data_IF_274925447512
#
_entry.id   IF_274925447512
#
_cell.length_a   1.000
_cell.length_b   1.000
_cell.length_c   1.000
_cell.angle_alpha   90.00
_cell.angle_beta   90.00
_cell.angle_gamma   90.00
#
_symmetry.space_group_name_H-M   'P 1'
#
loop_
_entity.id
_entity.type
_entity.pdbx_description
1 polymer ?
#
# COMPACT_ATOMS: atom_id res chain seq x y z
N UNK A 1 -24.71 5.09 13.91
CA UNK A 1 -25.16 4.79 12.69
C UNK A 1 -24.01 3.53 11.54
N UNK A 2 -24.68 2.30 12.34
CA UNK A 2 -23.50 1.44 11.27
C UNK A 2 -23.51 1.77 9.88
N UNK A 3 -22.71 2.83 8.85
CA UNK A 3 -22.61 3.07 7.76
C UNK A 3 -22.36 1.81 7.00
N UNK A 4 -23.54 1.30 5.89
CA UNK A 4 -23.23 0.53 5.12
C UNK A 4 -21.68 0.58 4.03
N UNK A 5 -20.88 0.57 4.53
CA UNK A 5 -19.57 0.87 3.81
C UNK A 5 -19.75 -0.51 2.74
N UNK A 6 -19.24 -0.27 1.64
CA UNK A 6 -18.98 -1.35 0.41
C UNK A 6 -17.94 -2.39 0.90
N UNK A 7 -18.45 -3.35 0.29
CA UNK A 7 -17.47 -4.83 0.14
C UNK A 7 -16.45 -4.30 -0.93
N UNK A 8 -15.46 -4.71 -0.65
CA UNK A 8 -13.81 -3.78 -1.09
C UNK A 8 -12.73 -5.30 -1.50
N UNK A 9 -13.22 -5.97 -2.47
CA UNK A 9 -11.67 -6.63 -2.62
C UNK A 9 -10.85 -5.91 -3.56
N UNK A 10 -9.78 -6.25 -3.03
CA UNK A 10 -8.39 -5.53 -3.57
C UNK A 10 -7.40 -6.83 -3.63
N UNK A 11 -7.11 -7.11 -4.91
CA UNK A 11 -6.38 -8.09 -5.61
C UNK A 11 -5.14 -7.65 -5.58
N UNK A 12 -4.20 -7.79 -4.67
CA UNK A 12 -2.62 -8.35 -4.68
C UNK A 12 -2.36 -7.01 -3.49
N UNK A 13 -1.41 -8.14 -2.48
CA UNK A 13 -1.07 -7.22 -0.98
C UNK A 13 0.50 -6.51 -1.70
N UNK A 14 0.83 -6.45 -2.74
CA UNK A 14 1.90 -4.88 -2.73
C UNK A 14 1.35 -3.80 -1.90
N UNK A 15 2.47 -3.08 -1.84
CA UNK A 15 2.69 -1.21 -1.42
C UNK A 15 1.67 -0.79 -2.23
N UNK A 16 0.71 -0.68 -3.23
CA UNK A 16 -0.29 -0.22 -3.55
C UNK A 16 -1.68 -0.56 -2.75
N UNK A 17 -1.71 -2.44 -2.90
CA UNK A 17 -2.96 -2.82 -2.31
C UNK A 17 -3.04 -3.09 -0.80
N UNK A 18 -2.06 -2.70 -0.31
CA UNK A 18 -1.69 -2.84 1.02
C UNK A 18 -2.24 -1.20 1.45
N UNK A 19 -1.44 -0.48 0.91
CA UNK A 19 -2.26 1.15 1.64
C UNK A 19 -3.51 1.44 1.11
N UNK A 20 -3.94 0.87 -0.12
CA UNK A 20 -5.57 0.89 -0.60
C UNK A 20 -6.41 0.58 0.54
N UNK A 21 -6.14 -0.46 1.65
CA UNK A 21 -6.56 -1.66 2.35
C UNK A 21 -6.53 -0.79 3.88
N UNK A 22 -5.64 -0.06 3.95
CA UNK A 22 -5.15 1.04 5.21
C UNK A 22 -6.41 2.09 5.37
N UNK A 23 -6.68 2.73 3.64
CA UNK A 23 -7.22 4.06 3.44
C UNK A 23 -8.87 3.86 3.59
N UNK A 24 -9.18 2.02 2.39
CA UNK A 24 -10.36 1.94 2.72
C UNK A 24 -11.12 1.44 3.80
N UNK A 25 -10.46 1.04 4.59
CA UNK A 25 -10.76 -0.01 5.73
C UNK A 25 -11.58 1.41 6.79
N UNK A 26 -11.42 2.25 6.98
CA UNK A 26 -11.75 3.40 7.81
C UNK A 26 -13.72 3.63 7.65
N UNK A 27 -13.94 2.93 6.20
CA UNK A 27 -15.08 3.25 5.75
C UNK A 27 -15.88 2.06 5.23
N UNK A 28 -15.24 1.19 4.75
CA UNK A 28 -15.51 -0.21 3.47
C UNK A 28 -14.94 -1.30 4.85
N UNK A 29 -15.57 -2.92 4.08
CA UNK A 29 -15.68 -3.82 4.40
C UNK A 29 -14.09 -4.07 3.58
N UNK A 30 -13.17 -4.43 4.07
CA UNK A 30 -12.05 -4.55 2.87
C UNK A 30 -11.60 -5.62 2.97
N UNK A 31 -11.32 -6.63 1.84
CA UNK A 31 -10.85 -7.91 1.67
C UNK A 31 -9.55 -7.86 1.06
N UNK A 32 -8.55 -8.10 1.12
CA UNK A 32 -6.75 -8.15 0.25
C UNK A 32 -6.46 -9.62 0.31
N UNK A 33 -6.63 -9.68 -1.21
CA UNK A 33 -6.10 -10.95 -1.97
C UNK A 33 -4.88 -10.98 -2.40
N UNK A 34 -4.06 -12.21 -1.80
CA UNK A 34 -2.62 -12.32 -1.85
C UNK A 34 -2.30 -13.64 -3.05
N UNK A 35 -1.93 -13.23 -3.61
CA UNK A 35 -1.77 -14.83 -4.74
C UNK A 35 -0.48 -15.97 -3.59
N UNK A 36 0.39 -15.32 -3.53
CA UNK A 36 1.78 -15.22 -2.71
C UNK A 36 1.83 -15.95 -1.32
N UNK A 37 2.75 -16.56 -0.87
CA UNK A 37 2.87 -16.96 0.75
C UNK A 37 3.62 -15.83 1.03
N UNK A 38 3.01 -15.50 2.79
CA UNK A 38 3.69 -14.23 2.88
C UNK A 38 5.66 -13.71 3.28
N UNK A 39 6.19 -15.60 2.89
CA UNK A 39 7.63 -15.37 2.98
C UNK A 39 8.45 -14.64 2.09
N UNK A 40 8.08 -14.25 1.17
CA UNK A 40 9.14 -13.80 -0.05
C UNK A 40 8.57 -12.43 -0.37
N UNK A 41 9.15 -11.12 -0.01
CA UNK A 41 9.43 -10.22 -1.05
C UNK A 41 10.54 -9.89 -1.01
N UNK A 42 11.17 -9.81 -2.16
CA UNK A 42 12.99 -9.59 -2.52
C UNK A 42 12.85 -8.56 -2.90
N UNK A 43 13.36 -7.68 -1.82
CA UNK A 43 13.10 -5.96 -1.55
C UNK A 43 14.68 -5.67 -2.50
N UNK A 44 14.14 -4.37 -3.40
CA UNK A 44 15.10 -3.49 -3.44
C UNK A 44 15.48 -2.32 -2.42
N UNK A 45 15.99 -0.93 -2.52
CA UNK A 45 15.35 0.09 -1.67
C UNK A 45 14.32 0.56 -2.99
N UNK A 46 13.44 1.48 -1.65
CA UNK A 46 12.26 2.32 -2.67
C UNK A 46 12.61 3.67 -1.88
N UNK A 47 11.86 4.68 -2.59
CA UNK A 47 12.18 5.70 -1.65
C UNK A 47 10.57 6.76 -1.95
N UNK A 48 10.20 7.19 -0.83
CA UNK A 48 8.95 7.90 -0.53
C UNK A 48 9.26 9.48 -0.72
N UNK A 49 8.71 10.37 -1.61
CA UNK A 49 9.49 11.73 -1.97
C UNK A 49 8.19 12.49 -0.73
N UNK A 50 8.81 13.86 -0.69
CA UNK A 50 7.87 14.41 0.35
C UNK A 50 6.39 14.79 0.39
N UNK A 51 6.10 14.33 -0.50
CA UNK A 51 4.79 14.45 -0.88
C UNK A 51 3.88 13.47 -0.58
N UNK A 52 4.52 12.05 -0.61
CA UNK A 52 4.03 10.76 -0.14
C UNK A 52 4.49 10.37 1.25
N UNK A 53 5.48 11.02 1.77
CA UNK A 53 5.35 11.29 3.06
C UNK A 53 4.31 11.72 4.07
N UNK A 54 4.24 12.69 3.82
CA UNK A 54 3.15 13.95 4.19
C UNK A 54 1.69 12.84 4.08
N UNK A 55 1.76 12.38 2.97
CA UNK A 55 0.00 11.65 3.15
C UNK A 55 0.34 10.33 4.19
N UNK A 56 1.21 9.41 3.74
CA UNK A 56 1.69 8.87 5.15
C UNK A 56 1.62 9.01 6.62
N UNK A 57 2.18 9.96 6.72
CA UNK A 57 2.36 10.36 8.59
C UNK A 57 0.83 11.12 8.73
N UNK A 58 -0.04 11.25 7.70
CA UNK A 58 -1.60 10.85 8.04
C UNK A 58 -1.98 10.01 8.01
N UNK A 59 -1.68 8.59 7.99
CA UNK A 59 -2.49 7.59 8.24
C UNK A 59 -1.82 6.59 8.71
N UNK A 60 -1.20 7.20 9.86
CA UNK A 60 -0.61 6.25 10.74
C UNK A 60 0.71 5.76 10.22
N UNK A 61 1.77 5.77 9.75
CA UNK A 61 3.05 5.76 9.05
C UNK A 61 4.04 6.02 10.07
N UNK A 62 4.67 5.22 10.86
CA UNK A 62 5.63 5.46 11.64
C UNK A 62 7.53 5.01 10.57
N UNK A 63 7.92 6.19 10.25
CA UNK A 63 8.89 5.84 9.75
C UNK A 63 10.52 5.54 10.56
N UNK A 64 10.46 6.25 12.26
CA UNK A 64 11.33 5.14 13.06
C UNK A 64 11.29 3.32 12.90
N UNK A 65 9.57 3.30 12.84
CA UNK A 65 9.94 1.66 13.20
C UNK A 65 10.27 0.62 11.55
N UNK A 66 9.69 1.62 10.58
CA UNK A 66 9.86 1.18 9.43
C UNK A 66 11.74 1.15 8.92
N UNK A 67 12.68 2.09 9.63
CA UNK A 67 14.11 2.13 9.52
C UNK A 67 14.20 2.73 8.61
N UNK A 68 13.50 4.06 8.47
CA UNK A 68 13.76 4.99 7.37
C UNK A 68 14.76 5.90 7.38
N UNK A 69 15.64 6.04 6.32
CA UNK A 69 16.64 7.16 5.87
C UNK A 69 15.99 8.47 5.41
N UNK A 70 16.64 9.67 6.04
CA UNK A 70 15.85 10.86 5.58
C UNK A 70 17.28 11.05 4.82
N UNK A 71 16.84 11.58 3.48
CA UNK A 71 17.93 12.44 2.56
C UNK A 71 18.37 13.68 3.16
N UNK A 72 19.83 13.54 3.69
CA UNK A 72 19.92 15.18 3.80
C UNK A 72 21.17 15.55 3.02
N UNK A 73 21.49 14.94 2.00
CA UNK A 73 22.72 15.10 1.13
C UNK A 73 22.39 14.51 -0.28
N UNK A 74 22.56 15.37 -1.30
CA UNK A 74 22.59 14.28 -2.77
C UNK A 74 23.69 14.68 -3.57
N UNK A 75 24.72 14.00 -3.57
CA UNK A 75 25.96 13.82 -4.96
C UNK A 75 25.55 13.44 -5.66
N UNK A 76 26.56 14.25 -7.42
CA UNK A 76 26.50 13.78 -8.46
C UNK A 76 27.93 13.54 -8.83
N UNK A 77 27.73 12.61 -9.70
CA UNK A 77 28.95 11.98 -9.96
C UNK A 77 28.98 11.79 -11.46
N UNK A 78 30.26 11.78 -12.12
CA UNK A 78 30.75 11.65 -13.62
C UNK A 78 30.78 10.14 -14.14
N UNK A 79 31.04 9.34 -15.10
CA UNK A 79 31.05 8.12 -15.47
C UNK A 79 32.96 7.90 -15.08
N UNK A 80 33.42 8.37 -14.96
CA UNK A 80 34.86 8.34 -14.56
C UNK A 80 34.88 8.16 -12.89
N UNK A 81 33.82 8.49 -12.31
CA UNK A 81 33.90 8.29 -10.58
C UNK A 81 33.87 9.79 -9.97
N UNK A 82 34.27 10.87 -10.32
CA UNK A 82 34.71 12.07 -10.04
C UNK A 82 33.15 12.94 -9.62
N UNK A 83 33.47 13.30 -8.68
CA UNK A 83 32.77 14.54 -7.63
C UNK A 83 32.20 15.90 -8.41
N UNK A 84 31.27 15.49 -9.24
CA UNK A 84 30.83 16.91 -9.67
C UNK A 84 29.75 18.00 -8.68
N UNK A 85 29.20 17.56 -8.22
CA UNK A 85 28.44 18.40 -6.95
C UNK A 85 28.20 17.96 -5.74
N UNK A 86 27.89 18.33 -4.83
CA UNK A 86 27.75 17.91 -3.46
C UNK A 86 26.51 19.30 -3.15
N UNK A 87 25.33 18.50 -2.59
CA UNK A 87 24.34 19.27 -2.42
C UNK A 87 23.47 19.05 -1.26
N UNK A 88 23.64 19.83 -0.04
CA UNK A 88 22.79 19.74 1.13
C UNK A 88 20.98 19.89 1.19
N UNK A 89 20.09 18.77 1.49
CA UNK A 89 19.09 19.64 1.16
C UNK A 89 18.61 19.10 2.60
N UNK A 90 17.36 20.48 2.49
CA UNK A 90 16.39 20.12 4.00
C UNK A 90 14.83 20.20 3.50
N UNK A 91 14.95 18.88 3.00
CA UNK A 91 13.21 18.50 2.18
C UNK A 91 12.01 18.84 3.37
N UNK A 92 12.40 18.79 4.63
CA UNK A 92 11.18 19.60 5.23
C UNK A 92 10.97 20.98 5.72
N UNK A 93 11.73 21.45 5.21
CA UNK A 93 11.89 23.11 5.28
C UNK A 93 11.35 23.18 3.75
N UNK A 94 11.93 23.01 3.14
CA UNK A 94 11.66 23.40 1.45
C UNK A 94 10.32 22.48 1.19
N UNK A 95 9.66 21.64 1.66
CA UNK A 95 8.33 20.84 1.40
C UNK A 95 7.26 20.46 1.90
N UNK A 96 7.72 20.58 3.77
CA UNK A 96 6.83 20.18 4.92
C UNK A 96 7.12 19.11 5.17
N UNK A 97 7.79 17.93 4.37
CA UNK A 97 7.97 16.50 4.77
C UNK A 97 9.25 16.08 4.20
N UNK A 98 9.98 15.17 5.17
CA UNK A 98 10.88 14.55 4.80
C UNK A 98 10.91 13.53 3.34
N UNK A 99 11.97 13.20 2.44
CA UNK A 99 12.37 12.59 1.70
C UNK A 99 12.51 11.12 2.38
N UNK A 100 12.16 10.04 1.85
CA UNK A 100 12.43 8.84 2.80
C UNK A 100 13.42 7.53 1.69
N UNK A 101 14.12 6.87 2.37
CA UNK A 101 14.57 5.77 1.96
C UNK A 101 14.63 4.78 2.48
N UNK A 102 13.70 3.74 2.50
CA UNK A 102 13.82 2.63 3.04
C UNK A 102 13.94 0.93 2.07
N UNK A 103 13.75 0.14 2.95
CA UNK A 103 13.97 -1.26 2.25
C UNK A 103 12.43 -1.19 1.88
N UNK A 104 11.80 -2.14 0.64
CA UNK A 104 10.78 -1.94 -0.06
C UNK A 104 9.75 -3.03 0.91
N UNK A 105 10.50 -3.91 1.48
CA UNK A 105 9.72 -5.39 2.18
C UNK A 105 9.50 -4.77 3.52
N UNK A 106 10.25 -3.76 4.38
CA UNK A 106 9.74 -2.97 5.36
C UNK A 106 8.66 -2.33 4.95
N UNK A 107 8.74 -1.72 3.68
CA UNK A 107 7.41 -0.71 3.71
C UNK A 107 6.36 -1.28 3.58
N UNK A 108 6.23 -2.23 2.83
CA UNK A 108 5.62 -3.29 2.96
C UNK A 108 4.60 -3.81 4.34
N UNK A 109 5.62 -4.59 5.06
CA UNK A 109 4.97 -5.20 5.88
C UNK A 109 4.33 -3.84 6.86
N UNK A 110 4.63 -2.51 6.86
CA UNK A 110 4.35 -1.76 7.39
C UNK A 110 3.12 -1.27 7.02
N UNK A 111 2.76 -1.07 5.76
CA UNK A 111 1.48 -0.99 4.70
C UNK A 111 0.75 -1.82 5.16
N UNK A 112 0.40 -3.00 5.07
CA UNK A 112 0.09 -4.48 5.40
C UNK A 112 -1.00 -4.22 7.35
N UNK A 113 0.50 -3.96 7.71
CA UNK A 113 -0.05 -3.47 9.35
C UNK A 113 -0.42 -2.72 10.00
N UNK A 114 -0.80 -1.37 8.96
CA UNK A 114 -1.45 -0.82 9.16
C UNK A 114 -3.28 -0.92 8.25
N UNK A 115 -2.96 -1.68 7.29
CA UNK A 115 -4.34 -2.72 6.89
C UNK A 115 -4.88 -3.08 8.12
N UNK A 116 -4.41 -4.30 8.73
CA UNK A 116 -4.74 -5.46 8.89
C UNK A 116 -4.78 -5.52 11.16
N UNK A 117 -4.01 -4.60 11.07
CA UNK A 117 -3.78 -4.12 12.69
C UNK A 117 -5.31 -4.06 12.95
N UNK A 118 -5.47 -4.23 14.73
CA UNK A 118 -6.72 -3.64 15.32
C UNK A 118 -6.96 -1.92 15.18
N UNK A 119 -7.78 -1.81 15.08
CA UNK A 119 -8.18 -0.44 14.86
C UNK A 119 -8.06 0.35 16.07
N UNK A 120 -8.37 -0.32 17.46
CA UNK A 120 -8.12 0.38 19.17
C UNK A 120 -6.40 0.71 19.06
N UNK A 121 -5.63 -0.11 18.60
CA UNK A 121 -4.53 -0.11 18.47
C UNK A 121 -3.74 0.75 17.55
N UNK A 122 -4.72 1.25 16.99
CA UNK A 122 -3.95 2.10 15.72
C UNK A 122 -4.47 3.43 15.78
N UNK A 123 -5.74 3.70 16.64
CA UNK A 123 -6.23 4.94 17.11
C UNK A 123 -6.99 5.39 15.69
N UNK A 124 -7.56 4.42 14.76
CA UNK A 124 -8.33 4.59 13.77
C UNK A 124 -9.97 4.04 13.49
N UNK A 125 -10.72 4.72 13.09
CA UNK A 125 -11.99 4.09 12.72
C UNK A 125 -12.21 2.82 11.41
N UNK A 126 -13.12 2.07 11.94
CA UNK A 126 -12.98 0.76 11.08
C UNK A 126 -13.36 0.06 11.31
N UNK A 127 -13.16 -1.23 10.56
CA UNK A 127 -12.49 -2.22 10.84
C UNK A 127 -11.33 -3.11 10.50
N UNK A 128 -10.23 -3.77 10.46
CA UNK A 128 -9.61 -4.27 10.40
C UNK A 128 -9.68 -5.12 8.73
N UNK A 129 -8.87 -4.65 7.37
CA UNK A 129 -9.17 -5.17 6.41
C UNK A 129 -8.54 -7.09 6.71
N UNK A 130 -9.00 -7.54 6.09
CA UNK A 130 -8.72 -9.31 5.91
C UNK A 130 -7.90 -9.40 4.71
N UNK A 131 -6.60 -9.91 5.37
CA UNK A 131 -5.60 -10.33 4.21
C UNK A 131 -6.00 -12.11 3.85
N UNK A 132 -5.90 -12.07 3.16
CA UNK A 132 -5.76 -13.65 2.70
C UNK A 132 -4.55 -14.12 1.52
N UNK A 133 -3.64 -14.37 1.77
CA UNK A 133 -2.37 -15.18 1.17
C UNK A 133 -2.81 -16.49 0.54
N UNK A 134 -1.93 -17.12 -0.61
CA UNK A 134 -2.39 -17.93 -0.86
C UNK A 134 -3.34 -18.14 -1.96
N UNK A 135 -4.00 -16.75 -2.45
CA UNK A 135 -5.29 -16.47 -2.76
C UNK A 135 -5.19 -16.19 -4.13
N UNK A 136 -5.14 -17.35 -5.25
CA UNK A 136 -4.95 -16.03 -6.53
C UNK A 136 -6.35 -16.04 -6.95
N UNK A 137 -6.60 -14.95 -7.91
CA UNK A 137 -8.04 -14.71 -8.36
C UNK A 137 -7.61 -15.03 -10.29
N UNK A 138 -8.29 -15.95 -10.40
CA UNK A 138 -8.20 -16.06 -11.75
C UNK A 138 -9.44 -15.32 -12.72
N UNK A 139 -10.54 -14.84 -12.56
CA UNK A 139 -11.25 -13.85 -13.25
C UNK A 139 -12.21 -13.19 -12.10
N UNK A 140 -12.60 -12.11 -13.02
CA UNK A 140 -13.49 -11.13 -12.56
C UNK A 140 -14.99 -10.68 -12.85
N UNK A 141 -15.91 -11.03 -12.52
CA UNK A 141 -17.10 -10.66 -13.73
C UNK A 141 -17.71 -9.21 -12.73
N UNK A 142 -17.23 -8.34 -13.77
CA UNK A 142 -17.23 -6.91 -13.41
C UNK A 142 -18.97 -6.45 -13.14
N UNK A 143 -19.74 -7.00 -14.30
CA UNK A 143 -20.69 -6.61 -14.18
C UNK A 143 -21.94 -7.25 -13.16
N UNK A 144 -21.27 -8.27 -12.31
CA UNK A 144 -22.17 -9.05 -11.22
C UNK A 144 -21.23 -8.46 -9.89
N UNK A 145 -19.81 -8.14 -10.38
CA UNK A 145 -18.95 -7.92 -8.67
C UNK A 145 -18.70 -9.28 -7.95
N UNK A 146 -18.27 -9.99 -8.96
CA UNK A 146 -18.24 -11.48 -8.63
C UNK A 146 -16.11 -11.72 -8.76
N UNK A 147 -15.64 -12.24 -8.03
CA UNK A 147 -14.45 -12.39 -8.06
C UNK A 147 -14.00 -13.78 -7.78
N UNK A 148 -13.45 -14.56 -9.18
CA UNK A 148 -13.28 -15.93 -9.22
C UNK A 148 -12.01 -16.59 -8.75
N UNK A 149 -11.55 -17.19 -7.59
CA UNK A 149 -10.48 -17.76 -7.19
C UNK A 149 -10.49 -19.33 -7.62
N UNK A 150 -8.94 -19.90 -7.73
CA UNK A 150 -8.48 -20.99 -7.94
C UNK A 150 -8.73 -22.03 -7.62
N UNK A 151 -9.55 -21.84 -6.16
CA UNK A 151 -9.39 -22.80 -5.59
C UNK A 151 -11.67 -22.74 -5.80
N UNK A 152 -12.09 -22.31 -6.27
CA UNK A 152 -13.58 -22.44 -7.28
C UNK A 152 -14.31 -21.62 -6.27
N UNK A 153 -13.93 -20.96 -5.35
CA UNK A 153 -14.32 -19.87 -4.09
C UNK A 153 -14.79 -18.64 -5.19
N UNK A 154 -15.85 -17.92 -4.62
CA UNK A 154 -16.60 -16.76 -5.27
C UNK A 154 -16.88 -15.81 -4.26
N UNK A 155 -16.38 -14.23 -4.48
CA UNK A 155 -16.32 -13.64 -3.64
C UNK A 155 -16.94 -12.60 -4.19
N UNK A 156 -18.58 -12.07 -3.74
CA UNK A 156 -19.19 -11.09 -4.18
C UNK A 156 -18.24 -9.62 -3.43
N UNK A 157 -18.32 -8.54 -4.21
CA UNK A 157 -17.52 -7.13 -4.17
C UNK A 157 -18.58 -6.05 -4.66
N UNK A 158 -18.81 -5.15 -3.85
CA UNK A 158 -19.69 -3.70 -4.70
C UNK A 158 -18.48 -3.02 -5.31
N UNK A 159 -17.10 -3.02 -4.59
CA UNK A 159 -15.80 -2.80 -5.82
C UNK A 159 -14.70 -3.83 -5.82
N UNK A 160 -14.01 -3.51 -6.95
CA UNK A 160 -13.01 -4.61 -6.78
C UNK A 160 -11.78 -3.53 -7.46
N UNK A 161 -11.01 -3.77 -6.61
CA UNK A 161 -9.47 -3.03 -7.00
C UNK A 161 -8.17 -3.61 -7.18
N UNK A 162 -8.03 -3.99 -8.66
CA UNK A 162 -6.79 -4.79 -9.40
C UNK A 162 -5.88 -4.13 -9.22
N UNK A 163 -4.21 -4.47 -9.05
CA UNK A 163 -2.87 -4.55 -9.84
C UNK A 163 -2.49 -5.31 -10.37
N UNK A 164 -3.04 -5.28 -11.89
CA UNK A 164 -2.71 -6.28 -12.77
C UNK A 164 -2.07 -5.37 -13.62
N UNK A 165 -0.97 -5.39 -14.49
CA UNK A 165 -0.34 -4.99 -15.52
C UNK A 165 -1.11 -4.96 -17.04
N UNK A 166 -2.35 -5.27 -16.94
CA UNK A 166 -2.68 -5.30 -18.25
C UNK A 166 -4.38 -5.16 -17.98
N UNK A 167 -5.13 -4.97 -16.61
CA UNK A 167 -6.46 -4.35 -17.17
C UNK A 167 -6.76 -4.30 -15.40
N UNK A 168 -7.41 -2.80 -15.37
CA UNK A 168 -8.08 -2.22 -14.59
C UNK A 168 -9.74 -2.42 -14.30
N UNK A 169 -10.24 -3.36 -14.00
CA UNK A 169 -11.57 -3.45 -13.26
C UNK A 169 -12.82 -2.69 -12.58
N UNK A 170 -13.60 -1.76 -13.04
CA UNK A 170 -14.77 -0.80 -12.27
C UNK A 170 -15.40 -1.12 -12.49
N UNK A 171 -16.49 -2.06 -11.41
CA UNK A 171 -18.04 -1.42 -12.07
C UNK A 171 -18.29 -0.13 -11.24
N UNK A 172 -18.89 0.65 -12.43
CA UNK A 172 -19.66 2.17 -11.99
C UNK A 172 -21.06 1.45 -11.35
N UNK A 173 -21.35 1.34 -9.89
CA UNK A 173 -22.42 1.14 -9.67
C UNK A 173 -22.78 3.24 -10.02
N UNK A 174 -23.96 2.94 -10.72
CA UNK A 174 -25.26 4.10 -10.94
C UNK A 174 -26.24 4.46 -9.87
#
# INVERSE_FOLDING_TARGET
MEGSGLRVVIIGGGLAGALAGRILREHHMVTILERSSDAYEVGAAINVGPNGARILSTLGFDKTEVGCLEVGLTRTWNKEGKLLQEDPKDFIKEYGAPWLFQHRADLRKEFLRLATEDSQALGVDGKPAILRYNTKVVDVNVDDGVVFLDSGEKIEADLVIGKTLIEIFTKTVC
#
